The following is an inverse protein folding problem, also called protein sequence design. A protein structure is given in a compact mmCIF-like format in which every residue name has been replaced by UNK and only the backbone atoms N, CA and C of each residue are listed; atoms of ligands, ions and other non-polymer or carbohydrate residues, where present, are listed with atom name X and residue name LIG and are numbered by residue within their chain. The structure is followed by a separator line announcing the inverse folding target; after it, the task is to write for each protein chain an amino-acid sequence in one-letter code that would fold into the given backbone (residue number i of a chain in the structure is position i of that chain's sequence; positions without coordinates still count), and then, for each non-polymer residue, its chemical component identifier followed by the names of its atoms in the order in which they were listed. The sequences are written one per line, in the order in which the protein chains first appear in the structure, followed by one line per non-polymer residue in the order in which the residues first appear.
data_IF_947129701678
#
_entry.id   IF_947129701678
#
_cell.length_a   1.000
_cell.length_b   1.000
_cell.length_c   1.000
_cell.angle_alpha   90.00
_cell.angle_beta   90.00
_cell.angle_gamma   90.00
#
_symmetry.space_group_name_H-M   'P 1'
#
loop_
_entity.id
_entity.type
_entity.pdbx_description
1 polymer ?
#
# COMPACT_ATOMS: atom_id res chain seq x y z
N UNK A 1 17.00 8.75 37.41
CA UNK A 1 16.68 7.98 35.85
C UNK A 1 15.91 6.62 35.85
N UNK A 2 15.58 6.14 36.60
CA UNK A 2 14.55 4.91 36.16
C UNK A 2 12.81 5.51 36.36
N UNK A 3 12.49 6.47 36.94
CA UNK A 3 11.09 7.18 37.22
C UNK A 3 11.05 8.01 36.02
N UNK A 4 12.17 8.55 35.67
CA UNK A 4 12.15 9.66 34.20
C UNK A 4 11.76 8.87 33.02
N UNK A 5 12.45 7.50 32.78
CA UNK A 5 12.07 6.50 32.06
C UNK A 5 10.95 5.65 31.79
N UNK A 6 10.49 5.63 33.20
CA UNK A 6 9.30 5.40 32.97
C UNK A 6 8.16 6.53 32.91
N UNK A 7 8.36 7.73 33.27
CA UNK A 7 6.88 9.08 32.84
C UNK A 7 7.44 9.06 31.37
N UNK A 8 8.58 9.04 30.93
CA UNK A 8 9.03 9.06 29.61
C UNK A 8 8.07 7.84 28.49
N UNK A 9 8.32 6.96 28.60
CA UNK A 9 7.40 5.01 28.46
C UNK A 9 6.39 5.43 28.76
N UNK A 10 5.79 6.23 28.95
CA UNK A 10 4.21 6.29 29.98
C UNK A 10 3.59 7.02 28.42
N UNK A 11 4.19 8.71 28.36
CA UNK A 11 3.85 9.34 27.52
C UNK A 11 4.25 9.39 26.47
N UNK A 12 5.11 8.24 26.18
CA UNK A 12 5.31 8.11 24.37
C UNK A 12 4.24 7.16 24.44
N UNK A 13 3.73 6.07 24.95
CA UNK A 13 2.50 4.92 24.76
C UNK A 13 1.64 5.85 24.41
N UNK A 14 0.95 6.83 25.14
CA UNK A 14 -0.37 7.40 25.51
C UNK A 14 -0.48 8.53 23.92
N UNK A 15 0.78 9.51 23.69
CA UNK A 15 0.41 9.85 22.43
C UNK A 15 0.86 9.03 21.25
N UNK A 16 1.11 8.21 21.21
CA UNK A 16 1.18 6.48 19.53
C UNK A 16 0.12 6.31 19.72
N UNK A 17 -0.86 5.59 20.80
CA UNK A 17 -2.28 5.48 20.87
C UNK A 17 -3.25 6.54 20.33
N UNK A 18 -2.66 7.81 20.51
CA UNK A 18 -3.42 8.85 20.30
C UNK A 18 -3.83 9.24 18.90
N UNK A 19 -2.38 9.28 18.20
CA UNK A 19 -2.18 9.26 16.82
C UNK A 19 -2.50 7.92 16.06
N UNK A 20 -2.73 6.80 16.74
CA UNK A 20 -3.43 5.73 15.52
C UNK A 20 -5.21 5.69 16.29
N UNK A 21 -5.22 6.62 16.70
CA UNK A 21 -6.76 7.10 17.36
C UNK A 21 -7.47 7.90 16.38
N UNK A 22 -6.56 9.40 16.19
CA UNK A 22 -6.58 9.73 14.54
C UNK A 22 -6.46 9.32 13.83
N UNK A 23 -6.12 8.59 13.29
CA UNK A 23 -5.92 8.03 12.13
C UNK A 23 -7.56 7.16 11.72
N UNK A 24 -7.56 6.52 13.23
CA UNK A 24 -9.23 5.47 12.95
C UNK A 24 -10.02 6.56 12.67
N UNK A 25 -10.68 7.55 13.01
CA UNK A 25 -11.62 8.51 13.02
C UNK A 25 -11.44 8.45 11.42
N UNK A 26 -10.36 8.85 10.93
CA UNK A 26 -10.43 9.56 9.24
C UNK A 26 -10.57 8.54 8.52
N UNK A 27 -10.30 7.30 8.84
CA UNK A 27 -10.69 5.83 8.05
C UNK A 27 -12.42 5.52 7.34
N UNK A 28 -12.23 5.49 5.92
CA UNK A 28 -13.71 5.66 5.53
C UNK A 28 -14.04 4.22 6.16
N UNK A 29 -15.62 3.65 5.94
CA UNK A 29 -16.50 2.33 6.80
C UNK A 29 -16.58 2.57 8.24
N UNK A 30 -15.79 3.44 9.35
CA UNK A 30 -16.28 3.43 10.33
C UNK A 30 -17.96 4.31 10.85
N UNK A 31 -18.56 3.00 11.46
CA UNK A 31 -20.32 3.39 11.15
C UNK A 31 -20.35 4.60 12.80
N UNK A 32 -21.19 5.60 12.71
CA UNK A 32 -21.25 6.40 13.50
C UNK A 32 -21.01 5.90 14.90
N UNK A 33 -21.64 5.15 15.56
CA UNK A 33 -21.66 4.35 17.30
C UNK A 33 -20.04 4.41 17.09
N UNK A 34 -19.38 3.39 16.32
CA UNK A 34 -17.41 3.62 16.20
C UNK A 34 -17.25 5.04 16.62
N UNK A 35 -17.26 5.97 15.59
CA UNK A 35 -16.58 7.14 15.77
C UNK A 35 -17.19 7.89 17.13
N UNK A 36 -18.26 7.80 17.60
CA UNK A 36 -18.70 8.68 18.58
C UNK A 36 -17.60 7.73 19.84
N UNK A 37 -17.48 6.42 19.80
CA UNK A 37 -16.32 5.95 21.04
C UNK A 37 -14.81 6.28 20.91
N UNK A 38 -14.54 6.54 19.48
CA UNK A 38 -13.33 6.99 19.06
C UNK A 38 -12.96 8.48 19.62
N UNK A 39 -14.15 9.11 19.73
CA UNK A 39 -14.26 10.77 20.12
C UNK A 39 -13.48 10.81 21.76
N UNK A 40 -14.77 9.53 22.03
CA UNK A 40 -14.91 9.62 23.56
C UNK A 40 -13.20 8.97 24.31
N UNK A 41 -13.06 8.36 23.41
CA UNK A 41 -11.82 7.56 23.89
C UNK A 41 -10.51 8.43 23.81
N UNK A 42 -10.57 9.85 22.63
CA UNK A 42 -9.80 10.60 22.02
C UNK A 42 -9.84 11.88 23.44
N UNK A 43 -10.73 11.99 24.16
CA UNK A 43 -11.33 13.37 24.87
C UNK A 43 -10.36 12.65 26.19
N UNK A 44 -10.90 11.37 26.75
CA UNK A 44 -10.37 10.78 27.45
C UNK A 44 -8.62 10.50 27.88
N UNK A 45 -7.98 9.99 26.67
CA UNK A 45 -6.93 9.96 26.40
C UNK A 45 -6.48 11.65 26.48
N UNK A 46 -6.80 12.56 25.76
CA UNK A 46 -6.12 14.30 25.59
C UNK A 46 -5.55 14.21 27.03
N UNK A 47 -6.95 13.99 28.20
CA UNK A 47 -6.45 14.04 29.81
C UNK A 47 -5.30 13.62 30.42
N UNK A 48 -5.52 12.38 29.79
CA UNK A 48 -4.39 11.24 30.37
C UNK A 48 -3.16 11.90 30.06
N UNK A 49 -2.95 12.22 28.56
CA UNK A 49 -1.58 12.95 28.27
C UNK A 49 -0.99 14.01 28.80
N UNK A 50 -1.64 14.68 29.03
CA UNK A 50 -1.94 16.33 30.21
C UNK A 50 -1.07 15.63 31.35
N UNK A 51 -1.58 14.80 32.43
CA UNK A 51 -1.50 14.17 33.28
C UNK A 51 0.40 13.35 33.50
N UNK A 52 0.10 12.60 32.18
CA UNK A 52 1.56 12.22 31.59
C UNK A 52 2.45 13.15 31.59
N UNK A 53 2.75 14.21 30.41
CA UNK A 53 3.29 15.41 30.44
C UNK A 53 3.94 16.26 32.18
N UNK A 54 2.44 16.11 33.15
CA UNK A 54 3.00 16.93 33.85
C UNK A 54 3.93 16.15 35.15
N UNK A 55 4.18 14.66 34.72
CA UNK A 55 4.69 13.94 35.47
C UNK A 55 6.05 13.72 34.72
N UNK A 56 6.20 13.36 33.74
CA UNK A 56 7.04 13.88 32.72
C UNK A 56 7.87 14.96 33.03
N UNK A 57 7.82 16.30 32.71
CA UNK A 57 8.28 17.51 33.16
C UNK A 57 8.60 17.92 34.80
N UNK A 58 7.37 17.05 35.83
CA UNK A 58 8.62 17.17 36.73
C UNK A 58 9.96 16.48 37.08
N UNK A 59 10.04 15.17 36.56
CA UNK A 59 10.96 14.64 36.22
C UNK A 59 11.93 15.02 35.20
N UNK A 60 11.63 15.90 34.75
CA UNK A 60 12.58 16.39 33.74
C UNK A 60 13.56 17.08 34.62
N UNK A 61 12.95 18.05 34.94
CA UNK A 61 13.52 19.44 35.79
C UNK A 61 14.49 18.16 36.97
N UNK A 62 14.48 17.07 37.45
CA UNK A 62 15.05 16.50 38.55
C UNK A 62 16.16 15.84 37.95
N UNK A 63 16.30 16.04 36.38
CA UNK A 63 17.75 15.17 36.39
C UNK A 63 19.16 16.42 35.70
N UNK A 64 20.40 15.81 35.64
CA UNK A 64 21.70 16.63 35.91
C UNK A 64 21.86 16.58 34.41
N UNK A 65 22.18 16.94 33.39
CA UNK A 65 21.51 18.08 33.20
C UNK A 65 19.80 18.35 33.22
N UNK A 66 19.24 19.25 33.22
CA UNK A 66 18.16 19.49 32.78
C UNK A 66 16.86 18.96 31.76
N UNK A 67 16.23 18.43 31.41
CA UNK A 67 15.54 17.98 30.22
C UNK A 67 14.59 18.72 29.64
N UNK A 68 14.55 20.08 28.34
CA UNK A 68 13.46 20.59 28.36
C UNK A 68 11.82 20.05 28.38
N UNK A 69 10.95 21.12 28.71
CA UNK A 69 9.78 20.57 29.21
C UNK A 69 9.42 20.21 28.31
N UNK A 70 7.92 20.02 28.15
CA UNK A 70 6.75 19.72 27.07
C UNK A 70 5.27 20.06 27.59
N UNK A 71 5.11 20.84 26.29
CA UNK A 71 3.90 21.48 26.36
C UNK A 71 2.78 20.73 25.71
N UNK A 72 1.24 20.64 25.92
CA UNK A 72 0.27 20.00 25.29
C UNK A 72 0.27 20.85 23.68
N UNK A 73 0.54 21.80 23.85
CA UNK A 73 0.71 22.02 22.29
C UNK A 73 1.19 21.70 21.18
N UNK A 74 2.98 21.07 21.98
CA UNK A 74 3.54 20.93 20.41
C UNK A 74 2.88 19.20 20.76
N UNK A 75 2.57 18.46 21.26
CA UNK A 75 1.74 17.27 20.94
C UNK A 75 0.54 17.12 20.51
N UNK A 76 -0.58 18.44 20.61
CA UNK A 76 -1.45 18.57 19.71
C UNK A 76 -1.15 18.94 18.19
N UNK A 77 0.03 19.71 18.52
CA UNK A 77 0.20 19.75 16.47
C UNK A 77 0.41 18.72 15.92
N UNK A 78 0.86 17.55 16.86
CA UNK A 78 1.40 16.14 15.78
C UNK A 78 0.05 15.53 15.81
N UNK A 79 0.68 15.04 13.77
CA UNK A 79 -0.51 14.46 13.26
C UNK A 79 0.14 12.85 13.13
N UNK A 80 1.62 13.22 12.71
CA UNK A 80 1.94 12.27 12.14
C UNK A 80 3.30 10.97 13.77
N UNK A 81 3.51 9.97 13.74
CA UNK A 81 4.29 9.18 14.53
C UNK A 81 5.78 9.82 14.42
N UNK A 82 5.78 10.16 13.50
CA UNK A 82 7.41 10.68 13.15
C UNK A 82 7.48 12.05 13.96
N UNK A 83 6.77 12.78 13.97
CA UNK A 83 6.75 13.85 14.76
C UNK A 83 7.03 13.68 16.45
N UNK A 84 7.04 12.68 16.86
CA UNK A 84 6.83 12.86 18.08
C UNK A 84 8.25 12.20 18.41
N UNK A 85 8.87 13.34 18.76
CA UNK A 85 10.93 13.61 18.92
C UNK A 85 10.86 12.97 20.77
N UNK A 86 10.16 12.69 21.29
CA UNK A 86 10.24 12.61 22.85
C UNK A 86 11.17 11.41 23.06
N UNK A 87 10.87 10.32 21.85
CA UNK A 87 12.37 8.66 22.19
C UNK A 87 13.51 9.23 22.13
N UNK A 88 13.92 10.47 22.27
CA UNK A 88 15.30 10.73 22.02
C UNK A 88 16.43 10.86 22.46
N UNK A 89 15.91 10.78 24.01
CA UNK A 89 16.75 10.76 25.52
C UNK A 89 17.25 9.68 25.88
N UNK A 90 16.49 8.53 24.90
CA UNK A 90 16.79 7.35 25.95
C UNK A 90 17.26 6.54 24.99
N UNK A 91 17.96 6.28 23.99
CA UNK A 91 18.63 5.83 22.63
C UNK A 91 19.37 6.75 21.64
N UNK A 92 20.71 6.46 21.40
CA UNK A 92 21.28 7.40 20.38
C UNK A 92 20.33 8.46 19.69
N UNK A 93 20.79 9.78 20.44
CA UNK A 93 20.33 11.40 19.39
C UNK A 93 20.13 11.28 17.79
N UNK A 94 18.86 11.09 17.09
CA UNK A 94 18.79 11.03 15.75
C UNK A 94 18.77 12.46 15.24
N UNK A 95 18.37 13.20 16.42
CA UNK A 95 17.57 14.83 15.68
C UNK A 95 18.59 15.44 14.65
N UNK A 96 19.87 14.79 15.01
CA UNK A 96 20.97 15.63 13.98
C UNK A 96 20.68 15.33 12.46
N UNK A 97 20.46 14.13 12.68
CA UNK A 97 20.67 13.09 11.05
C UNK A 97 19.40 14.55 10.45
N UNK A 98 19.46 14.49 8.71
CA UNK A 98 18.36 15.47 7.84
C UNK A 98 17.24 14.50 7.85
N UNK A 99 17.36 13.39 7.97
CA UNK A 99 15.98 12.57 7.43
C UNK A 99 14.84 12.65 9.27
N UNK A 100 15.31 13.56 10.08
CA UNK A 100 14.73 13.03 11.05
C UNK A 100 13.80 14.72 10.87
N UNK A 101 14.26 15.34 10.50
CA UNK A 101 14.03 16.77 10.97
C UNK A 101 12.55 17.61 9.61
N UNK A 102 11.69 17.61 10.37
CA UNK A 102 10.42 18.16 10.17
C UNK A 102 10.53 18.23 8.43
N UNK A 103 11.09 19.36 8.16
CA UNK A 103 10.96 20.21 7.21
C UNK A 103 11.36 18.87 5.86
N UNK A 104 12.77 18.44 6.00
CA UNK A 104 13.04 17.70 5.18
C UNK A 104 12.40 15.84 5.35
N UNK A 105 11.60 15.65 5.93
CA UNK A 105 10.81 14.37 6.15
C UNK A 105 9.30 14.92 5.06
N UNK A 106 9.21 15.91 5.74
CA UNK A 106 7.63 16.77 4.53
C UNK A 106 8.08 17.15 2.78
N UNK A 107 8.87 17.07 3.12
CA UNK A 107 10.13 18.01 1.28
C UNK A 107 10.00 15.98 1.07
N UNK A 108 10.24 14.75 1.61
CA UNK A 108 10.82 13.80 1.02
C UNK A 108 9.63 13.18 0.94
N UNK A 109 8.48 12.99 1.45
CA UNK A 109 7.39 12.19 1.38
C UNK A 109 6.79 13.44 -0.14
N UNK A 110 6.29 14.37 -0.01
CA UNK A 110 6.16 15.24 -1.59
C UNK A 110 7.22 14.42 -2.63
N UNK A 111 8.56 14.46 -2.04
CA UNK A 111 9.63 13.80 -3.64
C UNK A 111 8.92 12.63 -3.99
N UNK A 112 8.79 11.87 -2.91
CA UNK A 112 8.28 10.46 -3.15
C UNK A 112 6.95 10.15 -4.06
N UNK A 113 5.79 10.83 -3.30
CA UNK A 113 5.06 10.97 -4.49
C UNK A 113 4.82 11.41 -5.51
N UNK A 114 5.90 12.91 -5.77
CA UNK A 114 6.40 13.22 -7.11
C UNK A 114 6.62 11.79 -8.18
N UNK A 115 7.73 11.82 -7.49
CA UNK A 115 8.13 10.12 -8.37
C UNK A 115 7.13 8.89 -8.19
N UNK A 116 6.19 8.83 -7.33
CA UNK A 116 5.27 7.99 -7.78
C UNK A 116 3.83 7.93 -8.49
N UNK A 117 3.82 9.08 -8.88
CA UNK A 117 2.86 9.82 -9.76
C UNK A 117 3.32 9.52 -11.11
N UNK A 118 4.77 10.05 -11.44
CA UNK A 118 5.33 9.67 -12.32
C UNK A 118 5.43 8.03 -13.14
N UNK A 119 5.70 7.38 -12.25
CA UNK A 119 5.29 5.72 -12.25
C UNK A 119 3.95 5.34 -12.64
N UNK A 120 3.18 6.11 -11.48
CA UNK A 120 1.42 5.72 -12.04
C UNK A 120 0.79 6.45 -12.78
N UNK A 121 1.58 7.19 -14.07
CA UNK A 121 1.00 7.94 -15.16
C UNK A 121 1.22 7.01 -16.10
N UNK A 122 2.25 6.20 -16.07
CA UNK A 122 2.78 5.12 -16.95
C UNK A 122 2.10 4.09 -16.61
N UNK A 123 1.65 3.38 -15.69
CA UNK A 123 0.47 2.30 -15.41
C UNK A 123 -0.81 2.64 -15.70
N UNK A 124 -1.04 3.60 -15.43
CA UNK A 124 -2.87 3.92 -15.85
C UNK A 124 -2.94 3.56 -17.65
N UNK A 125 -1.58 4.14 -18.31
CA UNK A 125 -1.43 3.49 -20.20
C UNK A 125 -1.67 2.58 -20.25
N UNK A 126 -0.99 1.45 -19.36
CA UNK A 126 -0.95 0.41 -19.74
C UNK A 126 -2.62 -0.92 -19.41
N UNK A 127 -2.50 -0.08 -18.06
CA UNK A 127 -4.35 -0.40 -17.61
C UNK A 127 -5.19 -0.22 -18.36
N UNK A 128 -5.47 1.13 -18.73
CA UNK A 128 -6.26 1.59 -19.89
C UNK A 128 -6.08 0.81 -21.08
N UNK A 129 -4.89 0.98 -21.68
CA UNK A 129 -5.32 -0.51 -23.05
C UNK A 129 -5.71 -1.65 -22.62
N UNK A 130 -5.18 -1.63 -21.44
CA UNK A 130 -5.83 -3.14 -21.20
C UNK A 130 -7.36 -3.81 -20.85
N UNK A 131 -7.62 -2.86 -20.20
CA UNK A 131 -9.44 -2.70 -19.87
C UNK A 131 -9.96 -2.33 -21.51
N UNK A 132 -9.81 -1.20 -22.40
CA UNK A 132 -10.49 -1.32 -23.50
C UNK A 132 -9.94 -2.73 -24.42
N UNK A 133 -8.62 -3.45 -24.61
CA UNK A 133 -8.72 -4.57 -25.15
C UNK A 133 -9.93 -5.28 -24.51
N UNK A 134 -9.50 -5.51 -23.28
CA UNK A 134 -10.50 -6.54 -22.36
C UNK A 134 -11.94 -6.40 -23.11
N UNK A 135 -12.49 -4.86 -22.98
CA UNK A 135 -13.99 -4.75 -23.32
C UNK A 135 -14.57 -5.25 -24.87
N UNK A 136 -13.43 -4.98 -25.50
CA UNK A 136 -13.55 -5.20 -27.31
C UNK A 136 -13.37 -7.02 -27.35
N UNK A 137 -12.66 -7.52 -26.82
CA UNK A 137 -12.45 -8.95 -26.96
C UNK A 137 -13.71 -9.57 -26.49
N UNK A 138 -14.43 -9.06 -24.94
CA UNK A 138 -15.63 -9.82 -24.64
C UNK A 138 -16.93 -9.07 -25.78
N UNK A 139 -16.88 -8.21 -25.66
CA UNK A 139 -17.77 -8.05 -26.84
C UNK A 139 -18.24 -8.76 -28.18
N UNK A 140 -16.52 -8.82 -28.74
CA UNK A 140 -16.35 -9.59 -29.99
C UNK A 140 -16.75 -11.22 -29.93
N UNK A 141 -16.51 -11.53 -28.45
CA UNK A 141 -16.69 -12.94 -28.02
C UNK A 141 -18.31 -13.19 -27.78
N UNK A 142 -19.12 -12.53 -26.83
CA UNK A 142 -20.28 -12.29 -26.54
C UNK A 142 -21.26 -12.25 -27.86
N UNK A 143 -20.95 -11.56 -28.93
CA UNK A 143 -21.49 -11.47 -30.18
C UNK A 143 -21.42 -12.54 -30.96
N UNK A 144 -19.65 -13.36 -31.15
CA UNK A 144 -19.85 -14.54 -31.72
C UNK A 144 -20.68 -15.58 -31.43
N UNK A 145 -20.78 -15.95 -29.71
CA UNK A 145 -21.36 -16.80 -29.13
C UNK A 145 -23.54 -17.13 -29.76
N UNK A 146 -23.37 -15.32 -29.90
CA UNK A 146 -25.04 -14.96 -29.80
C UNK A 146 -25.27 -15.63 -30.85
N UNK A 147 -24.76 -14.99 -31.96
CA UNK A 147 -24.97 -15.87 -33.48
C UNK A 147 -24.91 -17.02 -33.37
N UNK A 148 -23.77 -18.29 -32.78
CA UNK A 148 -23.80 -19.53 -33.02
C UNK A 148 -24.85 -20.11 -32.27
N UNK A 149 -25.40 -19.09 -31.44
CA UNK A 149 -26.84 -19.83 -30.78
C UNK A 149 -28.03 -19.85 -31.17
N UNK A 150 -28.00 -18.50 -31.81
CA UNK A 150 -29.04 -18.25 -33.21
C UNK A 150 -29.31 -19.65 -33.90
N UNK A 151 -28.09 -20.09 -33.97
CA UNK A 151 -28.61 -21.35 -34.97
C UNK A 151 -29.30 -22.43 -34.14
N UNK A 152 -28.94 -22.52 -33.14
CA UNK A 152 -29.06 -24.10 -32.23
C UNK A 152 -30.02 -23.43 -31.43
N UNK A 153 -30.25 -22.57 -30.64
CA UNK A 153 -31.28 -22.07 -29.28
C UNK A 153 -31.32 -20.76 -29.03
N UNK A 154 -32.41 -20.08 -29.85
CA UNK A 154 -33.02 -19.08 -30.06
C UNK A 154 -33.24 -17.93 -28.29
N UNK A 155 -33.43 -18.86 -27.51
CA UNK A 155 -33.77 -18.62 -26.20
C UNK A 155 -33.05 -18.33 -25.54
N UNK A 156 -31.67 -19.07 -25.45
CA UNK A 156 -30.84 -18.84 -24.64
C UNK A 156 -30.20 -17.60 -25.80
N UNK A 157 -29.75 -17.48 -26.55
CA UNK A 157 -29.60 -16.17 -27.37
C UNK A 157 -30.01 -15.03 -26.77
N UNK A 158 -31.49 -15.37 -26.64
CA UNK A 158 -32.18 -14.03 -26.14
C UNK A 158 -31.93 -13.52 -25.10
N UNK A 159 -31.79 -14.40 -23.58
CA UNK A 159 -31.25 -14.67 -22.15
C UNK A 159 -29.94 -14.42 -22.18
N UNK A 160 -28.86 -14.04 -22.84
CA UNK A 160 -27.59 -13.86 -23.27
C UNK A 160 -27.20 -12.37 -23.35
N UNK A 161 -28.18 -12.25 -24.74
CA UNK A 161 -28.60 -11.13 -24.87
C UNK A 161 -28.69 -10.02 -24.25
N UNK A 162 -30.08 -10.36 -23.25
CA UNK A 162 -30.31 -9.55 -22.26
C UNK A 162 -29.56 -9.20 -21.07
N UNK A 163 -28.98 -10.20 -20.88
CA UNK A 163 -27.69 -10.06 -19.27
C UNK A 163 -26.65 -9.36 -19.81
N UNK A 164 -26.01 -9.42 -21.29
CA UNK A 164 -24.99 -9.01 -21.43
C UNK A 164 -25.41 -7.13 -21.64
N UNK A 165 -26.62 -6.91 -21.68
CA UNK A 165 -27.19 -5.38 -22.05
C UNK A 165 -26.56 -4.21 -20.81
N UNK A 166 -26.71 -5.04 -19.59
CA UNK A 166 -26.19 -4.11 -18.14
C UNK A 166 -24.72 -4.12 -18.21
N UNK A 167 -24.29 -4.84 -18.85
CA UNK A 167 -22.19 -5.30 -19.12
C UNK A 167 -22.57 -3.87 -20.13
N UNK A 168 -22.46 -3.88 -21.16
CA UNK A 168 -22.63 -3.08 -21.90
C UNK A 168 -22.87 -1.41 -21.82
N UNK A 169 -23.63 -1.36 -20.80
CA UNK A 169 -24.00 0.01 -20.99
C UNK A 169 -22.48 0.76 -20.09
N UNK A 170 -22.34 -0.41 -19.10
CA UNK A 170 -21.14 -0.35 -17.93
C UNK A 170 -20.06 0.15 -18.82
N UNK A 171 -20.07 -0.68 -19.97
CA UNK A 171 -18.47 -0.24 -20.55
C UNK A 171 -18.42 0.45 -21.39
N UNK A 172 -19.42 0.94 -22.15
CA UNK A 172 -19.83 2.18 -22.91
C UNK A 172 -19.31 3.56 -21.71
N UNK A 173 -19.96 3.56 -20.82
CA UNK A 173 -18.91 4.41 -19.62
C UNK A 173 -17.62 4.30 -19.49
N UNK A 174 -17.49 3.30 -19.04
CA UNK A 174 -15.90 2.65 -19.08
C UNK A 174 -14.85 3.45 -20.37
N UNK A 175 -15.25 2.71 -21.64
CA UNK A 175 -15.09 3.37 -22.97
C UNK A 175 -14.97 4.88 -23.04
N UNK A 176 -16.12 5.56 -22.56
CA UNK A 176 -16.05 7.30 -22.71
C UNK A 176 -15.23 7.72 -21.62
N UNK A 177 -14.61 6.80 -20.49
CA UNK A 177 -13.72 7.56 -19.16
C UNK A 177 -12.61 7.31 -20.27
N UNK A 178 -12.22 6.32 -20.47
CA UNK A 178 -11.21 6.02 -20.95
C UNK A 178 -10.73 7.11 -22.19
N UNK A 179 -11.61 7.15 -23.14
CA UNK A 179 -11.27 8.23 -24.16
C UNK A 179 -11.00 9.80 -23.12
N UNK A 180 -11.34 10.28 -22.54
CA UNK A 180 -11.10 11.31 -21.42
C UNK A 180 -9.71 10.96 -20.92
N UNK A 181 -9.01 10.28 -20.66
CA UNK A 181 -7.74 10.06 -20.18
C UNK A 181 -7.13 9.91 -21.05
N UNK A 182 -7.55 8.76 -22.56
CA UNK A 182 -6.23 9.12 -23.62
C UNK A 182 -6.29 10.50 -23.58
N UNK A 183 -7.19 11.59 -24.28
CA UNK A 183 -6.76 12.70 -24.24
C UNK A 183 -6.17 13.82 -23.38
N UNK A 184 -5.79 13.27 -22.17
CA UNK A 184 -4.95 13.65 -21.33
C UNK A 184 -3.67 14.62 -21.96
N UNK A 185 -2.97 15.80 -21.56
CA UNK A 185 -1.52 15.71 -22.14
C UNK A 185 -0.77 15.70 -21.42
N UNK A 186 -0.74 14.90 -20.55
CA UNK A 186 0.14 14.20 -19.91
C UNK A 186 -0.04 12.56 -20.17
N UNK A 187 -0.29 12.29 -20.92
CA UNK A 187 -0.84 10.81 -21.54
C UNK A 187 -0.23 10.64 -22.16
N UNK A 188 0.66 9.19 -22.19
CA UNK A 188 1.84 8.84 -22.65
C UNK A 188 1.85 7.45 -23.21
N UNK A 189 0.30 6.93 -22.95
CA UNK A 189 0.03 5.36 -23.92
C UNK A 189 -0.41 5.55 -25.37
N UNK A 190 -0.13 4.30 -25.67
CA UNK A 190 -0.90 4.45 -27.07
C UNK A 190 -2.36 4.49 -26.69
N UNK A 191 -3.37 4.83 -27.61
CA UNK A 191 -4.88 4.98 -28.10
C UNK A 191 -5.20 3.34 -28.49
N UNK A 192 -5.94 3.24 -28.00
CA UNK A 192 -6.68 2.54 -28.94
C UNK A 192 -6.80 0.66 -27.97
N UNK A 193 -7.54 -0.39 -29.15
CA UNK A 193 -7.60 -1.84 -28.61
C UNK A 193 -6.18 -2.22 -28.37
N UNK A 194 -5.66 -2.72 -27.98
CA UNK A 194 -4.17 -3.55 -27.88
C UNK A 194 -4.48 -5.27 -28.45
N UNK A 195 -3.50 -5.60 -28.41
CA UNK A 195 -3.62 -7.41 -28.98
C UNK A 195 -3.58 -8.36 -27.56
N UNK A 196 -4.50 -8.84 -26.73
CA UNK A 196 -4.05 -9.72 -25.89
C UNK A 196 -3.31 -10.93 -26.46
N UNK A 197 -2.07 -10.83 -25.63
CA UNK A 197 -1.09 -12.18 -25.34
C UNK A 197 -1.99 -13.22 -25.33
N UNK A 198 -2.65 -14.38 -26.15
CA UNK A 198 -2.78 -15.31 -25.91
C UNK A 198 -1.87 -16.29 -25.31
N UNK A 199 -1.97 -16.82 -23.79
CA UNK A 199 -1.37 -17.64 -23.24
C UNK A 199 -1.94 -18.84 -23.92
N UNK A 200 -0.65 -19.37 -24.85
CA UNK A 200 -0.29 -20.68 -25.93
C UNK A 200 -0.72 -21.09 -24.85
N UNK A 201 -1.91 -21.85 -24.51
CA UNK A 201 -2.58 -23.14 -23.77
C UNK A 201 -1.40 -23.79 -24.13
N UNK A 202 -0.92 -24.65 -22.87
CA UNK A 202 0.56 -25.93 -22.94
C UNK A 202 -0.92 -27.17 -23.62
N UNK A 203 -0.62 -27.54 -24.53
CA UNK A 203 -1.00 -28.59 -25.59
C UNK A 203 -2.09 -29.47 -24.36
N UNK A 204 -3.08 -29.68 -23.48
CA UNK A 204 -3.55 -30.70 -23.17
C UNK A 204 -3.05 -32.00 -24.04
N UNK A 205 -2.51 -32.89 -23.46
CA UNK A 205 -1.94 -34.18 -24.22
C UNK A 205 -0.58 -33.98 -24.97
N UNK A 206 0.54 -34.18 -23.62
CA UNK A 206 1.72 -34.48 -23.93
C UNK A 206 1.92 -35.65 -22.83
N UNK A 207 2.23 -36.78 -23.26
CA UNK A 207 2.47 -37.79 -22.16
C UNK A 207 3.72 -37.88 -21.40
N UNK A 208 3.84 -38.20 -19.81
CA UNK A 208 5.16 -38.00 -19.26
C UNK A 208 5.56 -39.04 -19.72
N UNK A 209 6.75 -38.46 -20.34
CA UNK A 209 8.35 -39.42 -20.41
C UNK A 209 9.08 -38.51 -19.20
N UNK A 210 9.44 -39.54 -18.36
CA UNK A 210 10.41 -39.59 -17.01
C UNK A 210 11.50 -38.89 -17.39
N UNK A 211 11.79 -37.86 -17.35
CA UNK A 211 13.11 -37.45 -18.31
C UNK A 211 14.59 -37.84 -16.94
N UNK A 212 15.53 -38.66 -17.81
CA UNK A 212 16.38 -39.03 -16.52
C UNK A 212 17.01 -38.27 -16.40
N UNK A 213 16.89 -37.87 -15.09
CA UNK A 213 18.19 -37.10 -14.33
C UNK A 213 19.81 -37.33 -14.76
N UNK A 214 20.92 -36.54 -15.75
CA UNK A 214 21.93 -37.09 -15.95
C UNK A 214 22.71 -37.26 -14.54
N UNK A 215 23.73 -37.90 -14.81
CA UNK A 215 24.74 -37.70 -13.07
C UNK A 215 25.45 -36.46 -13.58
N UNK A 216 25.59 -36.25 -14.59
CA UNK A 216 26.49 -34.46 -14.25
C UNK A 216 25.74 -32.89 -13.46
N UNK A 217 24.26 -33.28 -13.79
CA UNK A 217 23.45 -32.35 -12.99
C UNK A 217 23.40 -32.39 -11.89
N UNK A 218 23.57 -33.81 -10.81
CA UNK A 218 23.90 -34.20 -9.91
C UNK A 218 25.01 -33.80 -8.85
N UNK A 219 26.18 -33.71 -9.94
CA UNK A 219 27.58 -33.68 -9.44
C UNK A 219 27.77 -32.13 -9.64
N UNK A 220 27.03 -31.10 -10.51
CA UNK A 220 27.08 -29.67 -10.68
C UNK A 220 26.07 -29.23 -9.28
N UNK A 221 25.37 -29.89 -8.88
CA UNK A 221 24.23 -29.42 -7.61
C UNK A 221 25.34 -29.52 -6.03
N UNK A 222 26.13 -30.67 -5.96
CA UNK A 222 27.16 -30.87 -4.95
C UNK A 222 27.95 -30.04 -5.29
N UNK A 223 28.81 -29.44 -6.47
CA UNK A 223 29.23 -28.45 -6.04
C UNK A 223 29.31 -26.81 -6.21
N UNK A 224 28.01 -26.63 -6.16
CA UNK A 224 27.67 -25.41 -5.82
C UNK A 224 27.39 -25.88 -3.91
N UNK A 225 26.97 -26.46 -3.54
CA UNK A 225 26.39 -26.48 -2.36
C UNK A 225 28.16 -26.70 -1.54
N UNK A 226 29.16 -27.45 -2.11
CA UNK A 226 30.34 -27.34 -1.60
C UNK A 226 31.09 -25.77 -1.62
N UNK A 227 30.78 -24.90 -2.39
CA UNK A 227 31.08 -23.61 -3.04
C UNK A 227 30.38 -22.58 -1.35
N UNK A 228 28.78 -23.12 -1.42
CA UNK A 228 28.47 -21.91 -0.34
C UNK A 228 28.77 -22.40 1.07
N UNK A 229 29.09 -23.81 1.33
CA UNK A 229 29.52 -23.97 3.14
C UNK A 229 30.69 -23.62 3.03
N UNK A 230 31.60 -23.28 2.22
CA UNK A 230 32.84 -22.60 2.07
C UNK A 230 32.97 -21.33 2.52
N UNK A 231 32.27 -20.50 2.19
CA UNK A 231 31.92 -19.24 2.35
C UNK A 231 31.31 -18.48 3.46
N UNK A 232 30.64 -19.57 4.26
CA UNK A 232 29.94 -19.28 5.76
C UNK A 232 31.09 -18.94 6.76
N UNK A 233 32.34 -19.83 6.38
CA UNK A 233 33.51 -20.12 7.02
C UNK A 233 34.10 -19.03 7.55
N UNK A 234 34.57 -17.96 6.74
CA UNK A 234 35.26 -17.11 6.27
C UNK A 234 35.23 -15.74 6.86
N UNK A 235 33.67 -15.61 8.10
CA UNK A 235 33.29 -14.27 8.79
C UNK A 235 32.55 -14.73 10.05
N UNK A 236 33.47 -15.48 11.33
CA UNK A 236 33.77 -15.58 12.59
C UNK A 236 34.89 -15.09 13.09
#
# INVERSE_FOLDING_TARGET
MVKYRVALDELERLVVMRLFELSKIAMSGTGYKLRQQISKALQRRSETIRNAISRYNTQAVALNPPCPPISWKDIAEYSFLGEFDLLCHSRADVRDNDWAKPAFRQAMVKFFKLQRACEELKRVSVEACRLQTFIHDEEAHVAKITDELLTSDHLLAAELKRQHRSRHAINELHLHRLDQIARHPQYVGSCGVGIRLKNTSIPDEVGIEEGQISEADLNRAEQVKSQLAGNLSLHS
#
